data_IF_484003797664
#
_entry.id   IF_484003797664
#
_cell.length_a   1.000
_cell.length_b   1.000
_cell.length_c   1.000
_cell.angle_alpha   90.00
_cell.angle_beta   90.00
_cell.angle_gamma   90.00
#
_symmetry.space_group_name_H-M   'P 1'
#
loop_
_entity.id
_entity.type
_entity.pdbx_description
1 polymer ?
#
# COMPACT_ATOMS: atom_id res chain seq x y z
N UNK A 1 -6.10 11.71 -77.55
CA UNK A 1 -7.32 11.72 -76.56
C UNK A 1 -7.47 10.93 -75.35
N UNK A 2 -7.93 11.29 -74.69
CA UNK A 2 -8.45 10.87 -73.18
C UNK A 2 -7.40 9.72 -72.44
N UNK A 3 -6.64 10.14 -71.32
CA UNK A 3 -7.22 10.63 -70.01
C UNK A 3 -7.62 9.06 -69.44
N UNK A 4 -6.62 9.35 -67.55
CA UNK A 4 -6.28 8.09 -66.81
C UNK A 4 -7.61 6.96 -66.82
N UNK A 5 -7.48 5.69 -65.91
CA UNK A 5 -8.17 5.46 -64.98
C UNK A 5 -7.04 4.83 -64.60
N UNK A 6 -6.59 5.01 -62.97
CA UNK A 6 -6.23 3.53 -62.11
C UNK A 6 -7.65 2.99 -61.34
N UNK A 7 -7.82 1.97 -61.45
CA UNK A 7 -8.82 1.61 -60.18
C UNK A 7 -8.22 0.91 -59.09
N UNK A 8 -8.17 1.32 -58.00
CA UNK A 8 -8.21 0.80 -56.83
C UNK A 8 -7.63 0.27 -55.62
N UNK A 9 -7.10 -0.10 -55.10
CA UNK A 9 -6.71 -1.39 -54.16
C UNK A 9 -7.69 -1.54 -53.51
N UNK A 10 -8.07 -2.94 -53.20
CA UNK A 10 -9.10 -3.47 -51.79
C UNK A 10 -8.10 -3.95 -51.48
N UNK A 11 -7.96 -3.39 -50.51
CA UNK A 11 -7.31 -3.58 -48.74
C UNK A 11 -8.37 -4.40 -48.38
N UNK A 12 -8.81 -5.35 -48.62
CA UNK A 12 -9.48 -6.43 -47.87
C UNK A 12 -8.97 -7.14 -46.17
N UNK A 13 -8.86 -5.49 -45.22
CA UNK A 13 -8.93 -5.70 -44.19
C UNK A 13 -10.00 -6.80 -43.81
N UNK A 14 -9.63 -8.41 -43.88
CA UNK A 14 -10.05 -9.27 -43.33
C UNK A 14 -9.97 -9.14 -41.49
N UNK A 15 -10.62 -9.31 -41.26
CA UNK A 15 -11.12 -9.01 -39.30
C UNK A 15 -10.86 -10.44 -39.09
N UNK A 16 -10.45 -11.32 -38.24
CA UNK A 16 -10.80 -12.16 -38.02
C UNK A 16 -11.92 -12.14 -36.93
N UNK A 17 -13.26 -12.56 -37.49
CA UNK A 17 -14.27 -13.05 -36.56
C UNK A 17 -13.98 -13.95 -35.37
N UNK A 18 -14.43 -13.39 -34.40
CA UNK A 18 -13.91 -14.07 -32.45
C UNK A 18 -15.68 -14.84 -33.18
N UNK A 19 -15.25 -16.01 -33.26
CA UNK A 19 -16.05 -17.01 -32.97
C UNK A 19 -15.54 -17.88 -31.57
N UNK A 20 -16.58 -17.45 -30.67
CA UNK A 20 -17.23 -17.92 -29.61
C UNK A 20 -18.75 -18.79 -29.70
N UNK A 21 -18.37 -19.76 -29.77
CA UNK A 21 -19.38 -20.06 -28.93
C UNK A 21 -18.42 -21.72 -28.49
N UNK A 22 -17.36 -22.33 -27.70
CA UNK A 22 -17.57 -23.64 -27.23
C UNK A 22 -17.91 -23.41 -25.82
N UNK A 23 -18.89 -24.00 -25.63
CA UNK A 23 -19.48 -24.55 -24.10
C UNK A 23 -18.47 -25.60 -24.27
N UNK A 24 -17.03 -25.75 -24.33
CA UNK A 24 -15.68 -26.61 -23.92
C UNK A 24 -15.74 -26.53 -22.16
N UNK A 25 -16.15 -27.71 -21.81
CA UNK A 25 -15.88 -28.59 -20.60
C UNK A 25 -14.89 -27.86 -19.35
N UNK A 26 -15.79 -26.82 -18.91
CA UNK A 26 -15.12 -26.43 -17.86
C UNK A 26 -14.17 -27.49 -16.95
N UNK A 27 -13.06 -27.39 -17.31
CA UNK A 27 -11.78 -28.52 -16.28
C UNK A 27 -12.42 -28.62 -14.96
N UNK A 28 -12.53 -29.76 -14.98
CA UNK A 28 -12.81 -29.72 -12.68
C UNK A 28 -11.74 -29.33 -12.05
N UNK A 29 -10.64 -29.15 -12.85
CA UNK A 29 -9.69 -28.48 -11.74
C UNK A 29 -9.16 -26.97 -11.80
N UNK A 30 -9.76 -26.35 -12.76
CA UNK A 30 -9.86 -24.92 -12.69
C UNK A 30 -10.18 -24.43 -11.59
N UNK A 31 -11.30 -24.78 -11.11
CA UNK A 31 -11.88 -24.51 -9.65
C UNK A 31 -10.76 -24.81 -8.66
N UNK A 32 -10.40 -25.81 -8.62
CA UNK A 32 -9.24 -26.28 -7.54
C UNK A 32 -7.74 -25.01 -7.57
N UNK A 33 -7.67 -24.87 -9.11
CA UNK A 33 -6.41 -23.72 -9.61
C UNK A 33 -7.06 -22.49 -8.88
N UNK A 34 -7.91 -21.96 -9.03
CA UNK A 34 -8.65 -20.62 -8.72
C UNK A 34 -8.55 -20.25 -6.88
N UNK A 35 -9.21 -21.45 -6.43
CA UNK A 35 -9.32 -21.72 -4.97
C UNK A 35 -8.24 -21.70 -4.18
N UNK A 36 -6.98 -22.54 -4.46
CA UNK A 36 -5.50 -22.07 -4.12
C UNK A 36 -5.56 -20.78 -4.00
N UNK A 37 -5.30 -20.23 -5.52
CA UNK A 37 -4.75 -18.64 -5.65
C UNK A 37 -5.79 -17.47 -5.09
N UNK A 38 -6.97 -18.28 -5.02
CA UNK A 38 -8.19 -17.86 -3.86
C UNK A 38 -7.95 -17.69 -2.37
N UNK A 39 -7.47 -18.57 -2.08
CA UNK A 39 -6.84 -18.83 -0.36
C UNK A 39 -5.74 -18.03 -0.33
N UNK A 40 -5.08 -17.49 -1.38
CA UNK A 40 -3.40 -17.18 -1.04
C UNK A 40 -3.79 -15.91 -0.89
N UNK A 41 -4.62 -15.15 -2.13
CA UNK A 41 -5.22 -13.96 -2.17
C UNK A 41 -5.64 -13.49 -0.71
N UNK A 42 -6.61 -14.45 -0.25
CA UNK A 42 -7.30 -13.92 0.80
C UNK A 42 -6.26 -13.92 2.46
N UNK A 43 -5.10 -14.70 2.40
CA UNK A 43 -3.92 -14.70 3.29
C UNK A 43 -3.62 -13.55 3.10
N UNK A 44 -3.05 -13.43 1.71
CA UNK A 44 -2.11 -11.87 1.05
C UNK A 44 -2.72 -10.80 1.53
N UNK A 45 -4.11 -10.70 1.55
CA UNK A 45 -4.89 -9.27 1.80
C UNK A 45 -5.02 -9.08 3.46
N UNK A 46 -5.31 -10.15 4.16
CA UNK A 46 -5.54 -10.27 5.48
C UNK A 46 -3.92 -10.24 6.38
N UNK A 47 -2.91 -10.54 5.67
CA UNK A 47 -1.45 -10.16 6.41
C UNK A 47 -1.55 -8.38 6.13
N UNK A 48 -1.87 -8.33 4.60
CA UNK A 48 -1.96 -7.01 4.69
C UNK A 48 -2.65 -5.68 5.53
N UNK A 49 -3.66 -6.35 5.78
CA UNK A 49 -4.66 -5.66 6.79
C UNK A 49 -4.47 -5.82 8.11
N UNK A 50 -3.69 -6.82 8.59
CA UNK A 50 -3.17 -7.58 10.00
C UNK A 50 -1.85 -6.28 9.94
N UNK A 51 -1.20 -6.38 8.91
CA UNK A 51 -0.11 -5.54 9.16
C UNK A 51 0.09 -3.82 9.24
N UNK A 52 -1.22 -3.44 8.53
CA UNK A 52 -1.78 -1.98 8.29
C UNK A 52 -2.14 -1.94 9.97
N UNK A 53 -3.28 -3.12 10.82
CA UNK A 53 -3.68 -2.66 11.78
C UNK A 53 -2.75 -2.59 12.74
N UNK A 54 -1.73 -3.44 12.77
CA UNK A 54 -0.67 -3.24 13.56
C UNK A 54 -0.21 -1.56 13.69
N UNK A 55 0.52 -1.43 12.41
CA UNK A 55 0.97 0.58 12.23
C UNK A 55 -0.26 1.39 12.98
N UNK A 56 -1.60 1.26 12.47
CA UNK A 56 -3.01 1.58 13.24
C UNK A 56 -2.89 2.06 14.70
N UNK A 57 -2.87 0.62 14.86
CA UNK A 57 -2.67 0.52 16.63
C UNK A 57 -1.63 1.16 16.83
N UNK A 58 -0.61 1.24 16.66
CA UNK A 58 0.74 1.94 17.66
C UNK A 58 0.36 3.51 17.21
N UNK A 59 -0.16 4.07 16.21
CA UNK A 59 -0.86 5.60 16.07
C UNK A 59 -1.62 5.46 17.25
N UNK A 60 -2.68 4.94 17.33
CA UNK A 60 -3.81 4.92 18.38
C UNK A 60 -3.05 5.10 19.76
N UNK A 61 -2.13 3.84 20.09
CA UNK A 61 -1.17 4.03 21.35
C UNK A 61 -0.75 5.20 21.83
N UNK A 62 -0.02 5.81 20.64
CA UNK A 62 0.92 6.86 20.85
C UNK A 62 0.07 8.19 21.12
N UNK A 63 -1.01 8.15 19.99
CA UNK A 63 -2.26 9.13 20.05
C UNK A 63 -2.31 9.47 21.56
N UNK A 64 -3.60 8.01 22.16
CA UNK A 64 -4.42 8.23 23.00
C UNK A 64 -3.22 8.06 24.77
N UNK A 65 -2.23 7.00 24.43
CA UNK A 65 -1.08 6.81 25.58
C UNK A 65 -1.93 5.58 26.23
N UNK A 66 -2.28 4.18 25.55
CA UNK A 66 -3.04 3.80 26.05
C UNK A 66 -2.49 2.76 27.01
N UNK A 67 -0.91 2.57 27.22
CA UNK A 67 -0.19 2.20 27.84
C UNK A 67 0.14 0.80 27.39
N UNK A 68 -0.03 0.41 26.19
CA UNK A 68 0.82 -0.55 25.63
C UNK A 68 2.20 -0.20 25.27
N UNK A 69 2.41 0.72 24.31
CA UNK A 69 3.82 1.33 24.29
C UNK A 69 4.26 2.44 25.14
N UNK A 70 3.08 3.17 24.76
CA UNK A 70 2.76 4.65 25.29
C UNK A 70 2.45 4.63 26.98
N UNK A 71 3.09 5.00 27.68
CA UNK A 71 2.53 5.10 28.85
C UNK A 71 1.11 5.94 29.32
N UNK A 72 0.72 5.81 29.93
CA UNK A 72 -0.85 6.57 30.12
C UNK A 72 -0.21 7.58 30.91
N UNK A 73 -0.95 8.95 29.98
CA UNK A 73 -0.88 10.49 30.52
C UNK A 73 -0.15 10.92 29.86
N UNK A 74 1.11 9.83 28.49
CA UNK A 74 1.87 10.43 27.72
C UNK A 74 1.64 10.15 26.14
N UNK A 75 0.68 9.97 25.92
CA UNK A 75 0.01 10.37 24.50
C UNK A 75 0.05 11.69 24.11
N UNK A 76 0.37 11.49 22.76
CA UNK A 76 0.48 13.07 21.98
C UNK A 76 -0.61 13.88 22.13
N UNK A 77 -1.84 13.48 22.38
CA UNK A 77 -3.16 14.53 22.68
C UNK A 77 -2.68 15.44 24.67
N UNK A 78 -2.28 14.58 25.34
CA UNK A 78 -1.75 14.89 26.50
C UNK A 78 -0.90 15.73 26.81
N UNK A 79 0.17 16.02 25.53
CA UNK A 79 1.33 16.89 25.29
C UNK A 79 2.66 16.29 25.09
N UNK A 80 2.91 15.05 24.82
CA UNK A 80 3.76 13.80 24.56
C UNK A 80 4.18 14.04 23.52
N UNK A 81 5.42 13.77 23.35
CA UNK A 81 6.45 13.97 22.12
C UNK A 81 6.63 12.81 21.34
N UNK A 82 6.08 12.24 20.20
CA UNK A 82 6.27 10.77 19.94
C UNK A 82 7.61 10.31 19.42
N UNK A 83 7.93 12.06 18.62
CA UNK A 83 9.75 11.48 18.28
C UNK A 83 10.15 11.77 19.51
N UNK A 84 10.51 12.40 20.23
CA UNK A 84 10.99 12.33 21.88
C UNK A 84 11.17 11.70 22.22
N UNK A 85 10.45 10.59 22.49
CA UNK A 85 10.94 9.23 22.52
C UNK A 85 12.17 8.12 22.25
N UNK A 86 12.03 8.33 20.40
CA UNK A 86 12.83 7.73 19.11
C UNK A 86 13.77 9.05 19.48
N UNK A 87 14.16 9.79 18.72
CA UNK A 87 15.25 10.87 18.55
C UNK A 87 15.87 11.23 19.88
N UNK A 88 14.85 11.40 20.84
CA UNK A 88 15.96 11.95 22.05
C UNK A 88 17.06 10.71 22.54
N UNK A 89 16.75 9.01 22.18
CA UNK A 89 17.13 8.14 22.88
C UNK A 89 18.55 8.00 21.81
N UNK A 90 18.42 8.98 20.58
CA UNK A 90 20.04 9.06 19.92
C UNK A 90 21.10 9.19 20.54
N UNK A 91 22.02 8.20 21.28
CA UNK A 91 22.96 8.42 22.35
C UNK A 91 24.69 8.76 21.51
N UNK A 92 24.90 8.09 20.36
CA UNK A 92 26.38 9.01 19.89
C UNK A 92 25.93 8.85 18.23
N UNK A 93 26.90 9.74 17.74
CA UNK A 93 26.73 10.11 16.38
C UNK A 93 27.23 11.76 15.89
N UNK A 94 27.68 12.00 14.80
CA UNK A 94 27.86 13.48 14.79
C UNK A 94 27.06 14.28 14.35
N UNK A 95 25.04 13.86 14.07
CA UNK A 95 24.55 14.29 13.94
C UNK A 95 23.46 13.85 15.08
N UNK A 96 24.14 14.00 16.56
CA UNK A 96 23.10 13.76 17.90
C UNK A 96 22.57 15.62 18.03
N UNK A 97 22.98 16.09 17.77
CA UNK A 97 22.61 17.77 18.53
C UNK A 97 21.13 17.91 17.37
N UNK A 98 21.69 17.49 15.86
CA UNK A 98 20.32 18.18 14.91
C UNK A 98 18.99 16.87 14.93
N UNK A 99 19.85 15.83 15.78
CA UNK A 99 18.20 15.11 16.11
C UNK A 99 17.72 14.93 16.92
N UNK A 100 18.34 15.65 18.61
CA UNK A 100 17.69 16.46 19.65
C UNK A 100 17.12 17.46 19.54
N UNK A 101 17.26 18.40 18.18
CA UNK A 101 16.74 19.82 17.88
C UNK A 101 15.76 19.40 17.39
N UNK A 102 15.35 18.59 16.83
CA UNK A 102 13.80 17.95 16.12
C UNK A 102 13.15 17.18 17.05
N UNK A 103 13.78 16.74 18.14
CA UNK A 103 13.32 16.01 19.00
C UNK A 103 11.91 16.41 19.50
N UNK A 104 11.01 16.18 19.52
CA UNK A 104 9.62 17.13 20.16
C UNK A 104 9.32 18.43 19.24
N UNK A 105 10.06 18.45 17.63
CA UNK A 105 9.58 19.60 17.16
C UNK A 105 8.25 19.60 16.58
N UNK A 106 7.08 20.03 16.66
CA UNK A 106 5.83 19.72 16.36
C UNK A 106 5.79 18.93 14.63
N UNK A 107 6.89 19.54 14.09
CA UNK A 107 6.29 18.94 12.73
C UNK A 107 6.77 18.02 12.63
N UNK A 108 7.73 17.44 13.27
CA UNK A 108 8.76 15.66 13.13
C UNK A 108 7.82 14.85 13.42
N UNK A 109 7.13 15.50 15.10
CA UNK A 109 6.14 14.94 15.60
C UNK A 109 4.87 14.29 14.72
N UNK A 110 4.32 15.65 14.01
CA UNK A 110 3.29 15.11 12.93
C UNK A 110 3.72 14.28 11.52
N UNK A 111 5.21 14.47 11.33
CA UNK A 111 5.72 13.51 10.17
C UNK A 111 5.79 11.77 10.72
N UNK A 112 6.27 11.98 11.92
CA UNK A 112 6.61 10.79 12.19
C UNK A 112 4.97 9.78 12.45
N UNK A 113 3.83 10.84 12.99
CA UNK A 113 2.14 10.19 13.07
C UNK A 113 1.78 9.56 11.58
N UNK A 114 2.51 11.16 10.96
CA UNK A 114 1.99 10.49 9.03
C UNK A 114 2.90 8.90 8.71
N UNK A 115 3.59 8.73 9.04
CA UNK A 115 4.53 7.74 8.88
C UNK A 115 3.98 6.18 9.49
N UNK A 116 3.75 6.18 10.54
CA UNK A 116 3.06 5.09 10.99
C UNK A 116 1.57 4.62 10.09
#
# INVERSE_FOLDING_TARGET
MAVHDQPHQHVRFHLPSVRRPATAQRPVDESGAVALTATGAHVLAGLRLLTGFVFLWAFLDKTFGFGYATPSGKGWIDGGSPTKGFLGSVAAGPMKSTFHDWAGAGWADWLFMLGL
#
